data_IF_061816986851
#
_entry.id   IF_061816986851
#
_cell.length_a   1.000
_cell.length_b   1.000
_cell.length_c   1.000
_cell.angle_alpha   90.00
_cell.angle_beta   90.00
_cell.angle_gamma   90.00
#
_symmetry.space_group_name_H-M   'P 1'
#
loop_
_entity.id
_entity.type
_entity.pdbx_description
1 polymer ?
#
# COMPACT_ATOMS: atom_id res chain seq x y z
N UNK A 1 6.91 18.57 34.75
CA UNK A 1 6.23 18.56 33.40
C UNK A 1 7.37 17.22 32.49
N UNK A 2 8.44 16.86 32.72
CA UNK A 2 9.46 15.93 31.72
C UNK A 2 8.49 14.56 31.83
N UNK A 3 7.26 14.25 32.92
CA UNK A 3 6.80 12.78 32.87
C UNK A 3 5.77 12.42 32.48
N UNK A 4 4.80 13.43 31.58
CA UNK A 4 3.77 13.54 30.77
C UNK A 4 3.75 13.31 29.81
N UNK A 5 5.15 13.67 28.78
CA UNK A 5 5.83 13.57 27.41
C UNK A 5 5.90 12.13 27.60
N UNK A 6 6.80 11.48 28.38
CA UNK A 6 7.37 10.46 28.35
C UNK A 6 6.47 9.20 27.64
N UNK A 7 5.72 9.39 28.94
CA UNK A 7 3.92 8.11 28.96
C UNK A 7 3.22 8.54 27.99
N UNK A 8 3.14 9.45 27.10
CA UNK A 8 2.85 9.89 25.81
C UNK A 8 3.53 9.09 24.27
N UNK A 9 4.68 9.12 24.60
CA UNK A 9 5.75 8.17 23.74
C UNK A 9 5.47 6.57 24.10
N UNK A 10 5.40 6.24 25.03
CA UNK A 10 5.53 5.31 25.62
C UNK A 10 3.95 4.04 25.21
N UNK A 11 2.93 5.38 25.39
CA UNK A 11 1.27 5.28 24.83
C UNK A 11 1.13 4.75 23.60
N UNK A 12 2.12 5.34 22.28
CA UNK A 12 1.79 5.74 20.93
C UNK A 12 3.20 4.24 20.37
N UNK A 13 4.12 3.74 21.16
CA UNK A 13 4.98 3.00 21.12
C UNK A 13 4.36 1.32 21.22
N UNK A 14 3.47 1.48 22.35
CA UNK A 14 3.01 -0.33 23.10
C UNK A 14 1.93 -0.09 22.19
N UNK A 15 0.74 0.98 21.87
CA UNK A 15 -0.39 0.52 20.54
C UNK A 15 0.42 0.62 19.11
N UNK A 16 1.52 1.23 18.84
CA UNK A 16 2.37 0.79 17.83
C UNK A 16 2.34 -0.74 17.48
N UNK A 17 3.17 -1.27 18.82
CA UNK A 17 3.73 -2.58 18.74
C UNK A 17 2.31 -3.60 19.06
N UNK A 18 1.51 -3.50 19.49
CA UNK A 18 0.02 -3.84 19.05
C UNK A 18 -0.74 -4.13 18.35
N UNK A 19 -0.64 -2.89 17.35
CA UNK A 19 -1.46 -3.18 16.35
C UNK A 19 -0.23 -3.71 15.33
N UNK A 20 0.99 -4.10 15.63
CA UNK A 20 1.91 -4.76 14.33
C UNK A 20 1.66 -5.88 14.90
N UNK A 21 1.06 -6.34 16.32
CA UNK A 21 1.33 -7.91 16.95
C UNK A 21 -0.11 -8.14 16.56
N UNK A 22 -1.35 -7.93 16.11
CA UNK A 22 -2.64 -7.92 15.38
C UNK A 22 -2.52 -8.00 13.91
N UNK A 23 -1.85 -7.12 13.24
CA UNK A 23 -1.61 -7.19 12.10
C UNK A 23 -0.93 -8.62 10.95
N UNK A 24 0.35 -8.49 12.16
CA UNK A 24 1.03 -9.98 11.87
C UNK A 24 0.64 -11.17 12.53
N UNK A 25 -0.70 -11.48 12.87
CA UNK A 25 -1.03 -12.87 13.43
C UNK A 25 -0.56 -14.17 12.99
N UNK A 26 -0.05 -14.84 13.43
CA UNK A 26 1.22 -15.64 12.48
C UNK A 26 0.48 -17.08 11.48
N UNK A 27 -0.88 -16.68 11.38
CA UNK A 27 -1.70 -17.34 10.67
C UNK A 27 -1.39 -17.00 8.70
N UNK A 28 -0.60 -16.27 8.48
CA UNK A 28 -1.27 -15.93 6.82
C UNK A 28 0.44 -15.98 5.95
N UNK A 29 1.26 -16.18 6.99
CA UNK A 29 2.43 -16.19 5.91
C UNK A 29 2.44 -17.87 5.52
N UNK A 30 1.22 -17.93 4.90
CA UNK A 30 1.47 -19.21 3.95
C UNK A 30 2.44 -19.08 3.01
N UNK A 31 2.94 -19.99 2.53
CA UNK A 31 3.91 -20.24 1.94
C UNK A 31 4.14 -19.63 0.52
N UNK A 32 2.69 -19.87 0.00
CA UNK A 32 1.87 -19.31 -0.97
C UNK A 32 2.31 -17.32 -1.32
N UNK A 33 2.21 -16.71 -0.31
CA UNK A 33 2.86 -15.25 -0.18
C UNK A 33 4.15 -15.49 -0.06
N UNK A 34 4.84 -15.77 0.82
CA UNK A 34 6.54 -15.62 0.73
C UNK A 34 6.84 -16.02 -1.05
N UNK A 35 5.93 -17.06 -1.37
CA UNK A 35 6.66 -17.28 -2.55
C UNK A 35 6.58 -16.03 -3.63
N UNK A 36 5.24 -15.58 -3.90
CA UNK A 36 5.15 -14.66 -4.78
C UNK A 36 5.49 -13.41 -4.16
N UNK A 37 6.28 -13.11 -3.19
CA UNK A 37 7.37 -11.89 -2.16
C UNK A 37 8.79 -12.25 -3.19
N UNK A 38 8.91 -13.53 -2.80
CA UNK A 38 10.50 -13.58 -3.49
C UNK A 38 10.72 -13.62 -4.83
N UNK A 39 9.34 -13.74 -5.64
CA UNK A 39 9.74 -13.92 -7.32
C UNK A 39 9.47 -12.15 -7.60
N UNK A 40 8.49 -11.29 -6.80
CA UNK A 40 8.53 -10.00 -7.32
C UNK A 40 9.87 -9.33 -6.65
N UNK A 41 10.20 -10.10 -5.94
CA UNK A 41 11.89 -9.00 -4.77
C UNK A 41 12.87 -9.69 -6.46
N UNK A 42 12.46 -10.86 -6.96
CA UNK A 42 13.90 -10.95 -7.83
C UNK A 42 13.19 -10.64 -8.80
N UNK A 43 12.36 -10.28 -9.32
CA UNK A 43 11.81 -9.26 -10.60
C UNK A 43 12.50 -8.05 -10.59
N UNK A 44 12.08 -7.68 -9.48
CA UNK A 44 12.23 -6.30 -9.01
C UNK A 44 13.95 -5.66 -8.65
N UNK A 45 14.79 -7.06 -8.38
CA UNK A 45 16.13 -7.09 -8.69
C UNK A 45 16.82 -7.56 -10.06
N UNK A 46 15.97 -7.64 -10.79
CA UNK A 46 16.54 -7.95 -12.70
C UNK A 46 16.48 -6.46 -13.58
N UNK A 47 15.63 -5.69 -12.51
CA UNK A 47 14.77 -4.46 -13.67
C UNK A 47 15.88 -3.44 -12.88
N UNK A 48 16.41 -3.67 -11.24
CA UNK A 48 17.33 -2.89 -11.06
C UNK A 48 18.83 -3.07 -11.72
N UNK A 49 19.01 -4.34 -12.02
CA UNK A 49 20.25 -4.78 -12.43
C UNK A 49 20.40 -4.43 -13.76
N UNK A 50 19.51 -4.64 -14.61
CA UNK A 50 19.25 -3.97 -15.94
C UNK A 50 19.37 -2.48 -16.09
N UNK A 51 19.24 -1.86 -15.43
CA UNK A 51 18.90 -0.28 -15.21
C UNK A 51 20.39 0.20 -14.66
N UNK A 52 21.01 -0.34 -13.73
CA UNK A 52 22.43 -0.25 -13.20
C UNK A 52 23.48 -0.36 -13.89
N UNK A 53 22.86 -1.95 -14.27
CA UNK A 53 24.31 -1.97 -15.30
C UNK A 53 24.48 -1.81 -16.96
N UNK A 54 23.27 -1.33 -17.39
CA UNK A 54 23.07 -0.49 -18.58
C UNK A 54 23.32 0.72 -18.67
N UNK A 55 23.41 1.53 -17.48
CA UNK A 55 24.25 2.49 -17.05
C UNK A 55 25.68 2.50 -17.28
N UNK A 56 25.90 1.43 -16.13
CA UNK A 56 27.50 1.14 -16.43
C UNK A 56 28.31 1.14 -17.83
N UNK A 57 27.99 0.19 -18.35
CA UNK A 57 28.16 -0.43 -19.85
C UNK A 57 27.63 0.45 -21.08
N UNK A 58 27.10 1.68 -20.25
CA UNK A 58 26.52 2.50 -21.85
C UNK A 58 25.69 1.23 -22.93
N UNK A 59 25.67 0.19 -22.38
CA UNK A 59 24.25 -0.40 -23.35
C UNK A 59 23.25 0.29 -24.06
N UNK A 60 22.80 -0.26 -25.44
CA UNK A 60 21.83 0.81 -25.75
C UNK A 60 20.54 -0.18 -25.50
N UNK A 61 20.61 -1.57 -25.60
CA UNK A 61 19.97 -2.69 -26.02
C UNK A 61 19.04 -2.66 -24.24
N UNK A 62 20.14 -2.54 -23.54
CA UNK A 62 19.50 -3.01 -21.75
C UNK A 62 18.99 -1.99 -21.45
N UNK A 63 19.25 -0.70 -21.85
CA UNK A 63 19.12 0.28 -21.48
C UNK A 63 17.13 0.66 -22.23
N UNK A 64 17.08 0.48 -23.70
CA UNK A 64 15.98 0.09 -23.94
C UNK A 64 15.08 -0.93 -23.57
N UNK A 65 15.30 -1.92 -23.14
CA UNK A 65 14.72 -2.92 -22.16
C UNK A 65 14.16 -2.70 -20.95
N UNK A 66 15.02 -1.62 -20.12
CA UNK A 66 14.83 -1.30 -19.14
C UNK A 66 13.82 -0.13 -19.30
N UNK A 67 13.70 0.71 -20.00
CA UNK A 67 12.80 1.79 -19.83
C UNK A 67 11.69 1.12 -20.27
N UNK A 68 11.22 -0.03 -21.23
CA UNK A 68 10.17 -0.36 -21.73
C UNK A 68 9.36 -1.93 -20.51
N UNK A 69 10.42 -2.17 -19.81
CA UNK A 69 9.97 -2.68 -18.24
C UNK A 69 9.37 -1.66 -17.42
N UNK A 70 10.08 -0.62 -17.46
CA UNK A 70 9.12 0.71 -16.09
C UNK A 70 8.11 0.86 -16.97
N UNK A 71 7.89 1.30 -18.31
CA UNK A 71 6.85 1.39 -18.65
C UNK A 71 5.30 0.54 -18.71
N UNK A 72 6.15 -1.01 -18.78
CA UNK A 72 4.63 -1.87 -18.64
C UNK A 72 4.57 -1.81 -17.09
N UNK A 73 5.42 -1.86 -16.26
CA UNK A 73 5.53 -1.73 -14.86
C UNK A 73 4.30 -0.78 -14.46
N UNK A 74 4.36 0.90 -14.89
CA UNK A 74 3.46 1.76 -14.60
C UNK A 74 2.01 1.53 -15.15
N UNK A 75 2.13 0.98 -16.31
CA UNK A 75 0.67 0.28 -16.72
C UNK A 75 -0.02 -0.73 -16.03
N UNK A 76 0.64 -1.65 -15.49
CA UNK A 76 0.43 -3.00 -14.36
C UNK A 76 -0.08 -2.23 -12.85
N UNK A 77 0.87 -1.06 -12.89
CA UNK A 77 0.27 -0.47 -11.37
C UNK A 77 -0.73 0.39 -11.52
N UNK A 78 -0.98 1.38 -12.78
CA UNK A 78 -2.57 1.82 -13.17
C UNK A 78 -3.68 0.71 -12.89
N UNK A 79 -3.30 -0.09 -13.45
CA UNK A 79 -4.10 -0.94 -13.81
C UNK A 79 -4.96 -1.86 -12.46
N UNK A 80 -3.76 -2.12 -11.32
CA UNK A 80 -3.77 -2.77 -10.15
C UNK A 80 -5.06 -1.67 -9.47
N UNK A 81 -4.18 -0.09 -9.13
CA UNK A 81 -5.00 0.54 -8.65
C UNK A 81 -6.22 0.55 -8.94
N UNK A 82 -6.50 1.22 -10.16
CA UNK A 82 -8.27 0.93 -10.51
C UNK A 82 -9.18 -0.17 -10.26
N UNK A 83 -8.42 -1.43 -10.39
CA UNK A 83 -9.06 -2.43 -9.87
C UNK A 83 -9.34 -2.45 -8.60
N UNK A 84 -8.82 -1.59 -7.37
CA UNK A 84 -8.46 -2.49 -6.27
C UNK A 84 -9.63 -0.90 -5.70
N UNK A 85 -9.43 0.02 -6.08
CA UNK A 85 -10.37 1.37 -6.02
C UNK A 85 -11.49 1.06 -6.26
N UNK A 86 -11.79 0.16 -7.96
CA UNK A 86 -13.05 0.07 -7.91
C UNK A 86 -14.24 -1.23 -7.19
N UNK A 87 -13.09 -2.25 -6.84
CA UNK A 87 -13.63 -3.01 -5.86
C UNK A 87 -13.87 -2.70 -4.81
N UNK A 88 -12.92 -2.13 -3.94
CA UNK A 88 -13.44 -1.07 -2.52
C UNK A 88 -14.30 -0.36 -2.95
N UNK A 89 -14.91 0.34 -3.48
CA UNK A 89 -15.96 1.28 -3.60
C UNK A 89 -17.10 0.47 -3.96
N UNK A 90 -17.05 -0.36 -5.19
CA UNK A 90 -18.41 -1.19 -5.34
C UNK A 90 -18.99 -2.07 -4.10
N UNK A 91 -17.78 -3.22 -3.78
CA UNK A 91 -18.30 -4.20 -2.43
C UNK A 91 -17.76 -3.62 -1.53
N UNK A 92 -17.31 -2.34 -1.43
CA UNK A 92 -17.24 -2.19 0.08
C UNK A 92 -16.64 -3.15 1.07
N UNK A 93 -16.19 -2.84 2.41
CA UNK A 93 -15.70 -3.93 3.15
C UNK A 93 -16.53 -4.60 3.25
N UNK A 94 -16.59 -5.99 2.74
CA UNK A 94 -17.50 -7.06 3.00
C UNK A 94 -16.71 -7.36 4.63
N UNK A 95 -17.74 -8.13 4.80
CA UNK A 95 -17.95 -9.03 6.16
C UNK A 95 -16.91 -9.79 6.88
N UNK A 96 -16.36 -10.57 5.91
CA UNK A 96 -15.03 -11.04 6.24
C UNK A 96 -13.64 -10.91 7.04
N UNK A 97 -13.82 -11.24 8.10
CA UNK A 97 -12.94 -10.46 8.96
C UNK A 97 -11.60 -10.86 8.55
N UNK A 98 -11.00 -10.30 7.57
CA UNK A 98 -9.69 -10.60 6.97
C UNK A 98 -8.69 -9.79 7.58
N UNK A 99 -7.16 -9.42 7.79
CA UNK A 99 -6.54 -8.86 8.42
C UNK A 99 -6.22 -7.57 8.02
N UNK A 100 -6.64 -7.44 6.27
CA UNK A 100 -6.57 -5.98 5.24
C UNK A 100 -7.59 -5.16 5.60
N UNK A 101 -9.04 -5.94 6.00
CA UNK A 101 -10.22 -5.34 6.79
C UNK A 101 -9.86 -4.59 7.97
N UNK A 102 -9.21 -5.03 8.57
CA UNK A 102 -8.83 -4.75 10.12
C UNK A 102 -7.94 -3.36 10.09
N UNK A 103 -6.89 -3.69 9.10
CA UNK A 103 -5.91 -2.29 8.34
C UNK A 103 -6.68 -0.87 8.11
N UNK A 104 -7.89 -1.22 7.16
CA UNK A 104 -8.37 -0.13 6.38
C UNK A 104 -9.32 0.38 7.58
N UNK A 105 -9.90 -0.66 8.48
CA UNK A 105 -10.75 0.08 9.23
C UNK A 105 -10.29 1.14 10.65
N UNK A 106 -8.65 0.47 10.44
CA UNK A 106 -7.56 1.54 11.37
C UNK A 106 -7.18 3.15 11.29
N UNK A 107 -6.69 2.69 9.89
CA UNK A 107 -6.37 3.93 8.95
C UNK A 107 -7.16 4.57 8.98
N UNK A 108 -8.64 4.19 8.47
CA UNK A 108 -9.75 5.14 7.98
C UNK A 108 -10.12 5.66 9.13
N UNK A 109 -10.17 4.67 10.54
CA UNK A 109 -11.10 5.28 11.45
C UNK A 109 -12.72 5.05 11.32
N UNK A 110 -12.67 3.89 10.82
CA UNK A 110 -14.31 4.11 10.28
C UNK A 110 -14.75 2.36 10.44
N UNK A 111 -16.41 2.32 10.63
CA UNK A 111 -17.30 1.06 10.88
C UNK A 111 -17.99 0.61 10.14
N UNK A 112 -18.38 0.21 9.64
CA UNK A 112 -19.77 -0.57 8.60
C UNK A 112 -20.89 -1.03 10.55
N UNK A 113 -21.30 0.01 11.24
CA UNK A 113 -22.22 -1.08 12.16
C UNK A 113 -23.39 -0.04 11.81
N UNK A 114 -24.37 -1.14 11.63
CA UNK A 114 -25.91 -0.69 11.08
C UNK A 114 -26.98 -1.32 12.38
N UNK A 115 -27.56 -0.32 13.18
CA UNK A 115 -27.92 -0.34 14.28
C UNK A 115 -29.38 -1.17 13.88
N UNK A 116 -29.94 -1.48 12.59
CA UNK A 116 -31.28 -2.04 12.06
C UNK A 116 -30.63 -4.09 12.50
N UNK A 117 -29.71 -4.41 12.68
CA UNK A 117 -29.87 -5.95 12.81
C UNK A 117 -30.00 -5.78 14.08
N UNK A 118 -30.61 -7.07 14.18
CA UNK A 118 -31.13 -7.89 15.37
C UNK A 118 -30.39 -8.73 16.05
N UNK A 119 -28.74 -8.53 15.48
CA UNK A 119 -27.80 -10.06 16.16
C UNK A 119 -26.87 -8.71 17.13
N UNK A 120 -26.99 -9.31 18.17
CA UNK A 120 -25.76 -9.00 19.28
C UNK A 120 -24.40 -9.56 18.48
N UNK A 121 -24.03 -9.20 17.66
CA UNK A 121 -22.51 -9.32 17.29
C UNK A 121 -21.80 -8.62 17.67
N UNK A 122 -20.66 -8.44 18.56
CA UNK A 122 -20.22 -7.48 19.16
C UNK A 122 -19.44 -6.79 18.18
N UNK A 123 -18.63 -5.80 17.78
CA UNK A 123 -17.94 -5.32 17.01
C UNK A 123 -16.43 -5.38 16.91
N UNK A 124 -16.08 -5.74 15.30
CA UNK A 124 -14.37 -6.09 15.54
C UNK A 124 -13.64 -5.41 16.46
N UNK A 125 -12.77 -5.75 16.81
CA UNK A 125 -11.85 -4.98 17.83
C UNK A 125 -11.02 -3.44 16.80
N UNK A 126 -11.00 -3.78 15.65
CA UNK A 126 -10.38 -2.90 14.74
C UNK A 126 -11.41 -1.36 14.50
N UNK A 127 -12.87 -1.77 14.93
CA UNK A 127 -13.56 -0.46 14.95
C UNK A 127 -13.49 0.43 16.38
N UNK A 128 -12.90 -0.41 17.02
CA UNK A 128 -12.35 0.52 18.44
C UNK A 128 -10.88 0.79 18.48
N UNK A 129 -10.28 0.78 17.95
CA UNK A 129 -8.80 1.12 17.87
C UNK A 129 -8.11 0.23 18.21
N UNK A 130 -6.59 0.24 18.24
CA UNK A 130 -6.09 -0.96 18.91
C UNK A 130 -5.78 -0.80 20.48
N UNK A 131 -6.13 -0.25 21.08
CA UNK A 131 -6.63 -0.45 22.72
C UNK A 131 -7.57 -1.20 22.93
N UNK A 132 -8.52 -1.99 22.33
CA UNK A 132 -10.01 -2.74 22.42
C UNK A 132 -9.55 -4.00 21.66
N UNK A 133 -8.08 -4.48 21.54
CA UNK A 133 -8.05 -5.62 21.06
C UNK A 133 -7.25 -6.31 22.61
N UNK A 134 -8.32 -7.81 22.41
CA UNK A 134 -8.56 -8.36 21.65
C UNK A 134 -10.42 -8.63 21.67
N UNK A 135 -11.14 -7.97 22.50
CA UNK A 135 -12.38 -7.95 22.64
C UNK A 135 -13.22 -6.99 23.50
N UNK A 136 -12.70 -5.74 23.66
CA UNK A 136 -12.92 -4.50 24.72
C UNK A 136 -13.38 -3.55 23.57
N UNK A 137 -13.93 -3.88 22.36
CA UNK A 137 -15.22 -2.84 21.71
C UNK A 137 -16.41 -3.35 22.30
N UNK A 138 -17.37 -1.59 22.74
CA UNK A 138 -18.09 -1.38 22.96
C UNK A 138 -19.22 -0.75 22.56
N UNK A 139 -20.26 -0.42 21.73
CA UNK A 139 -20.89 0.69 21.01
C UNK A 139 -20.82 2.04 21.22
N UNK A 140 -20.18 2.26 22.63
CA UNK A 140 -20.02 3.35 23.07
C UNK A 140 -18.16 4.01 22.35
N UNK A 141 -17.62 3.14 22.28
CA UNK A 141 -16.15 3.47 21.82
C UNK A 141 -16.04 3.40 20.54
N UNK A 142 -16.60 3.17 19.13
CA UNK A 142 -17.19 2.79 18.17
C UNK A 142 -16.93 3.90 17.18
N UNK A 143 -16.05 3.79 16.15
CA UNK A 143 -16.19 5.03 15.28
C UNK A 143 -16.93 4.70 14.55
N UNK A 144 -17.87 5.99 14.52
CA UNK A 144 -19.01 6.26 14.19
C UNK A 144 -19.13 6.78 12.56
N UNK A 145 -18.01 6.99 11.72
CA UNK A 145 -18.30 6.86 10.19
C UNK A 145 -18.17 6.01 9.54
N UNK A 146 -18.80 5.77 8.98
CA UNK A 146 -19.27 4.70 7.18
C UNK A 146 -17.87 4.92 6.66
N UNK A 147 -17.40 3.45 6.48
CA UNK A 147 -16.13 3.50 5.97
C UNK A 147 -16.25 3.17 4.43
N UNK A 148 -17.68 3.18 3.87
CA UNK A 148 -17.83 3.51 2.25
C UNK A 148 -17.63 5.14 1.83
N UNK A 149 -18.14 6.08 2.86
CA UNK A 149 -18.00 7.06 2.60
C UNK A 149 -16.37 7.73 3.41
N UNK A 150 -16.00 7.05 3.66
CA UNK A 150 -14.27 7.33 4.49
C UNK A 150 -13.47 6.89 3.03
N UNK A 151 -13.45 5.71 2.82
CA UNK A 151 -12.84 5.57 1.23
C UNK A 151 -12.96 6.49 0.24
N UNK A 152 -14.01 6.19 0.01
CA UNK A 152 -14.72 7.49 -1.31
C UNK A 152 -13.98 8.80 -1.13
N UNK A 153 -14.05 9.12 -0.18
CA UNK A 153 -13.57 10.54 0.15
C UNK A 153 -12.00 10.44 0.39
N UNK A 154 -11.40 9.37 0.87
CA UNK A 154 -9.74 9.26 0.86
C UNK A 154 -9.15 8.96 -0.43
N UNK A 155 -10.24 8.09 -1.15
CA UNK A 155 -9.45 8.11 -2.46
C UNK A 155 -9.55 9.31 -3.56
N UNK A 156 -11.21 9.78 -3.37
CA UNK A 156 -11.01 11.16 -4.35
C UNK A 156 -9.88 12.11 -3.81
N UNK A 157 -9.49 12.35 -2.84
CA UNK A 157 -8.21 13.20 -2.53
C UNK A 157 -6.88 13.01 -2.73
N UNK A 158 -6.50 11.27 -2.42
CA UNK A 158 -4.89 10.91 -2.40
C UNK A 158 -5.00 10.45 -3.93
N UNK A 159 -5.74 9.77 -4.84
CA UNK A 159 -5.41 8.72 -6.14
C UNK A 159 -5.04 9.52 -7.25
N UNK A 160 -5.75 11.14 -7.07
CA UNK A 160 -4.77 12.21 -8.42
C UNK A 160 -3.25 11.98 -8.09
N UNK A 161 -2.81 12.13 -6.61
CA UNK A 161 -1.83 12.80 -6.47
C UNK A 161 -0.93 11.28 -6.37
N UNK A 162 -1.35 10.11 -6.16
CA UNK A 162 -0.85 8.52 -6.25
C UNK A 162 -0.56 8.67 -7.57
N UNK A 163 -1.30 8.54 -8.69
CA UNK A 163 -0.87 8.47 -10.13
C UNK A 163 0.17 9.70 -10.63
N UNK A 164 -0.25 10.63 -10.49
CA UNK A 164 0.56 12.06 -10.65
C UNK A 164 2.19 11.90 -10.13
N UNK A 165 2.34 11.22 -8.93
CA UNK A 165 3.46 10.83 -8.46
C UNK A 165 4.34 9.65 -9.07
N UNK A 166 3.50 8.68 -9.45
CA UNK A 166 3.85 7.30 -9.62
C UNK A 166 4.30 7.21 -11.27
N UNK A 167 3.17 8.10 -11.91
CA UNK A 167 4.14 8.39 -13.68
C UNK A 167 5.29 9.36 -13.79
N UNK A 168 5.03 10.28 -13.02
CA UNK A 168 6.60 11.41 -12.93
C UNK A 168 7.50 10.39 -12.53
N UNK A 169 7.59 9.69 -11.57
CA UNK A 169 8.93 8.67 -11.10
C UNK A 169 9.03 7.65 -12.55
N UNK A 170 8.44 7.07 -12.80
CA UNK A 170 8.33 6.20 -14.18
C UNK A 170 8.66 7.16 -15.26
N UNK A 171 8.57 8.27 -16.08
CA UNK A 171 8.72 9.08 -16.81
C UNK A 171 10.13 9.44 -16.42
N UNK A 172 10.65 9.86 -15.25
CA UNK A 172 12.04 10.37 -14.82
C UNK A 172 13.39 9.39 -15.34
N UNK A 173 12.53 7.73 -14.98
CA UNK A 173 13.64 6.81 -15.41
C UNK A 173 14.18 6.71 -16.42
N UNK A 174 12.51 6.44 -17.40
CA UNK A 174 12.84 6.18 -18.70
C UNK A 174 13.11 7.46 -19.59
N UNK A 175 13.24 8.61 -19.22
CA UNK A 175 13.85 9.86 -19.59
C UNK A 175 15.12 9.88 -19.47
N UNK A 176 15.62 9.32 -18.73
CA UNK A 176 17.11 9.37 -18.36
C UNK A 176 18.00 7.91 -18.76
N UNK A 177 17.22 6.88 -19.09
CA UNK A 177 17.86 6.17 -19.43
C UNK A 177 17.84 6.63 -21.32
N UNK A 178 17.00 6.82 -21.88
CA UNK A 178 16.92 7.06 -23.35
C UNK A 178 17.29 8.22 -23.90
N UNK A 179 17.62 9.56 -23.20
CA UNK A 179 18.87 10.36 -23.24
C UNK A 179 20.22 9.76 -23.29
N UNK A 180 20.42 9.29 -22.24
CA UNK A 180 21.70 8.28 -22.16
C UNK A 180 22.02 7.80 -23.23
N UNK A 181 21.31 6.74 -23.91
CA UNK A 181 21.13 6.80 -25.68
C UNK A 181 21.50 7.46 -26.39
N UNK A 182 20.95 8.40 -26.39
CA UNK A 182 21.01 9.30 -27.69
C UNK A 182 22.33 10.44 -28.07
N UNK A 183 23.02 10.43 -26.10
CA UNK A 183 24.14 10.87 -26.19
C UNK A 183 25.89 10.47 -26.40
N UNK A 184 25.28 8.46 -26.44
CA UNK A 184 26.45 7.78 -26.69
C UNK A 184 26.35 7.39 -28.36
N UNK A 185 25.35 7.18 -28.83
CA UNK A 185 24.88 7.32 -30.32
C UNK A 185 25.75 8.79 -31.39
N UNK A 186 25.36 9.67 -30.53
CA UNK A 186 25.77 10.96 -31.14
C UNK A 186 27.55 11.03 -31.04
N UNK A 187 28.22 10.28 -30.31
CA UNK A 187 29.29 10.61 -29.74
C UNK A 187 30.03 9.63 -31.07
N UNK A 188 29.43 8.19 -31.31
CA UNK A 188 30.34 7.76 -32.07
C UNK A 188 30.08 8.27 -33.63
N UNK A 189 29.17 8.95 -34.09
CA UNK A 189 29.22 9.48 -35.19
C UNK A 189 30.28 10.72 -35.32
N UNK A 190 31.03 10.86 -34.76
CA UNK A 190 32.08 12.18 -34.46
C UNK A 190 33.28 11.36 -34.65
#
# INVERSE_FOLDING_TARGET
MNSFIDRGQQLVYYNNLKLLQALLAPEVLTVQLGVAAAVLATFFFFVSFMGFYGAVSRSQFLLFMYATLVLLLLLLECALLYYFSSSLVEKGLQKEDGQWTHAIRLTLSCCEHNYTSPELVTPPWSCCGPGSYPSNCTADNLHRKNCQEAITSWLRRYQTGIYALLAATHLILASCSIIRRYRSASRSHS
#
